data_IF_523885166220
#
_entry.id   IF_523885166220
#
_cell.length_a   1.000
_cell.length_b   1.000
_cell.length_c   1.000
_cell.angle_alpha   90.00
_cell.angle_beta   90.00
_cell.angle_gamma   90.00
#
_symmetry.space_group_name_H-M   'P 1'
#
loop_
_entity.id
_entity.type
_entity.pdbx_description
1 polymer ?
#
# COMPACT_ATOMS: atom_id res chain seq x y z
N UNK A 1 -31.39 -34.04 4.54
CA UNK A 1 -31.75 -32.55 4.83
C UNK A 1 -30.16 -31.86 5.18
N UNK A 2 -30.07 -31.52 3.46
CA UNK A 2 -28.14 -30.93 3.21
C UNK A 2 -28.15 -29.41 4.38
N UNK A 3 -29.14 -28.47 4.17
CA UNK A 3 -29.13 -27.29 4.49
C UNK A 3 -29.07 -27.19 5.99
N UNK A 4 -29.41 -28.03 6.72
CA UNK A 4 -28.87 -27.86 8.29
C UNK A 4 -28.04 -28.10 8.50
N UNK A 5 -26.43 -28.69 7.75
CA UNK A 5 -25.23 -29.10 7.97
C UNK A 5 -24.72 -27.66 7.39
N UNK A 6 -25.49 -26.99 6.81
CA UNK A 6 -24.78 -25.65 5.45
C UNK A 6 -24.57 -24.76 7.04
N UNK A 7 -25.02 -24.50 7.47
CA UNK A 7 -25.03 -23.13 8.96
C UNK A 7 -23.13 -23.37 9.19
N UNK A 8 -22.26 -24.16 9.73
CA UNK A 8 -20.94 -24.40 9.94
C UNK A 8 -20.53 -23.83 8.88
N UNK A 9 -20.25 -24.52 7.85
CA UNK A 9 -19.77 -23.87 6.24
C UNK A 9 -19.72 -22.68 6.13
N UNK A 10 -21.38 -22.18 6.31
CA UNK A 10 -21.14 -20.78 5.45
C UNK A 10 -20.41 -19.40 6.65
N UNK A 11 -20.25 -20.22 8.26
CA UNK A 11 -19.59 -18.83 9.25
C UNK A 11 -17.83 -19.49 8.91
N UNK A 12 -18.19 -20.76 8.13
CA UNK A 12 -16.19 -20.84 8.00
C UNK A 12 -15.91 -19.80 6.71
N UNK A 13 -16.60 -19.96 5.60
CA UNK A 13 -16.40 -19.19 4.27
C UNK A 13 -16.56 -17.84 4.74
N UNK A 14 -17.18 -17.26 5.34
CA UNK A 14 -17.06 -15.91 6.10
C UNK A 14 -16.17 -15.41 6.64
N UNK A 15 -15.48 -16.17 7.65
CA UNK A 15 -14.44 -16.00 8.55
C UNK A 15 -12.82 -16.11 7.59
N UNK A 16 -12.91 -16.94 6.53
CA UNK A 16 -12.30 -17.32 5.47
C UNK A 16 -11.86 -16.13 4.82
N UNK A 17 -12.88 -15.34 4.06
CA UNK A 17 -13.02 -14.39 3.38
C UNK A 17 -13.00 -13.02 4.13
N UNK A 18 -13.06 -12.98 5.18
CA UNK A 18 -12.87 -11.66 6.34
C UNK A 18 -11.42 -11.63 6.55
N UNK A 19 -10.64 -13.06 6.74
CA UNK A 19 -9.43 -12.82 7.09
C UNK A 19 -8.48 -11.95 5.80
N UNK A 20 -8.94 -12.61 4.66
CA UNK A 20 -8.46 -12.17 3.48
C UNK A 20 -8.21 -10.65 2.90
N UNK A 21 -9.82 -10.30 3.03
CA UNK A 21 -10.35 -9.10 2.66
C UNK A 21 -9.58 -7.75 4.07
N UNK A 22 -9.71 -8.31 4.84
CA UNK A 22 -8.88 -7.15 6.25
C UNK A 22 -7.47 -6.84 6.12
N UNK A 23 -6.72 -8.42 5.69
CA UNK A 23 -5.38 -8.37 5.49
C UNK A 23 -4.92 -7.17 4.66
N UNK A 24 -5.57 -7.50 3.05
CA UNK A 24 -5.54 -6.54 2.21
C UNK A 24 -5.86 -4.84 2.25
N UNK A 25 -7.07 -4.72 3.25
CA UNK A 25 -7.64 -3.36 2.94
C UNK A 25 -6.61 -2.93 4.19
N UNK A 26 -5.76 -3.46 5.40
CA UNK A 26 -5.12 -2.69 6.56
C UNK A 26 -3.66 -2.69 5.47
N UNK A 27 -3.57 -3.39 4.84
CA UNK A 27 -1.83 -2.59 4.27
C UNK A 27 -2.37 -1.72 2.98
N UNK A 28 -3.33 -1.83 2.20
CA UNK A 28 -3.40 -0.81 1.56
C UNK A 28 -3.71 0.67 1.97
N UNK A 29 -4.51 1.04 3.61
CA UNK A 29 -4.39 1.90 4.19
C UNK A 29 -2.91 2.26 4.96
N UNK A 30 -2.22 1.72 4.92
CA UNK A 30 -0.69 1.98 5.39
C UNK A 30 0.08 2.15 4.34
N UNK A 31 0.45 1.54 3.52
CA UNK A 31 1.11 1.83 2.03
C UNK A 31 0.66 2.77 0.87
N UNK A 32 -0.49 2.68 1.20
CA UNK A 32 -1.33 3.63 -0.12
C UNK A 32 -1.65 2.91 -1.24
N UNK A 33 -1.01 1.71 -1.02
CA UNK A 33 -0.77 0.32 -2.38
C UNK A 33 -1.02 -0.86 -1.84
N UNK A 34 -1.27 -1.90 -2.81
CA UNK A 34 -2.03 -2.99 -2.95
C UNK A 34 -0.36 -3.53 -2.55
N UNK A 35 -0.94 -4.52 -1.14
CA UNK A 35 0.56 -5.55 -0.88
C UNK A 35 0.82 -5.93 -2.41
N UNK A 36 2.37 -5.90 -2.76
CA UNK A 36 3.22 -6.67 -3.97
C UNK A 36 3.32 -8.36 -3.78
N UNK A 37 2.92 -9.12 -4.53
CA UNK A 37 3.34 -10.21 -4.28
C UNK A 37 4.36 -10.69 -5.40
N UNK A 38 5.13 -12.33 -5.14
CA UNK A 38 6.31 -12.38 -5.76
C UNK A 38 7.36 -11.43 -5.90
N UNK A 39 7.56 -10.48 -5.35
CA UNK A 39 8.52 -9.25 -4.91
C UNK A 39 10.21 -10.38 -5.05
N UNK A 40 10.95 -9.87 -6.29
CA UNK A 40 11.78 -10.52 -6.53
C UNK A 40 13.30 -9.55 -5.88
N UNK A 41 14.65 -9.72 -5.82
CA UNK A 41 15.23 -9.36 -5.33
C UNK A 41 16.32 -7.78 -6.48
N UNK A 42 15.19 -8.07 -7.69
CA UNK A 42 15.42 -6.88 -8.47
C UNK A 42 14.29 -5.80 -8.40
N UNK A 43 13.10 -6.04 -8.16
CA UNK A 43 12.16 -5.06 -7.61
C UNK A 43 12.24 -4.49 -6.14
N UNK A 44 13.13 -5.36 -4.92
CA UNK A 44 13.16 -4.20 -4.08
C UNK A 44 14.72 -3.38 -4.42
N UNK A 45 15.38 -3.62 -4.89
CA UNK A 45 16.66 -2.57 -5.68
C UNK A 45 15.65 -1.02 -6.08
N UNK A 46 14.70 -1.65 -7.06
CA UNK A 46 13.63 -0.89 -7.60
C UNK A 46 13.25 0.20 -6.52
N UNK A 47 12.39 -0.24 -5.75
CA UNK A 47 11.94 0.30 -4.72
C UNK A 47 12.30 1.24 -3.98
N UNK A 48 13.51 0.62 -3.14
CA UNK A 48 14.82 1.61 -3.17
C UNK A 48 15.42 2.64 -3.36
N UNK A 49 15.90 2.08 -4.83
CA UNK A 49 15.77 3.73 -5.90
C UNK A 49 15.07 4.67 -6.24
N UNK A 50 13.81 4.20 -6.63
CA UNK A 50 12.32 4.94 -6.59
C UNK A 50 12.47 5.72 -4.97
N UNK A 51 12.38 5.64 -4.32
CA UNK A 51 12.31 5.80 -2.72
C UNK A 51 13.16 7.13 -2.57
N UNK A 52 14.71 6.76 -3.20
CA UNK A 52 15.36 7.65 -3.15
C UNK A 52 15.08 9.25 -3.85
N UNK A 53 14.76 8.74 -5.30
CA UNK A 53 14.74 9.43 -6.35
C UNK A 53 13.44 10.57 -5.92
N UNK A 54 12.24 9.68 -5.24
CA UNK A 54 11.08 10.76 -4.90
C UNK A 54 11.80 11.81 -3.72
N UNK A 55 12.49 11.36 -2.57
CA UNK A 55 13.34 12.17 -1.71
C UNK A 55 14.59 13.14 -2.53
N UNK A 56 14.81 12.78 -3.38
CA UNK A 56 15.22 14.08 -3.88
C UNK A 56 14.80 15.30 -4.77
N UNK A 57 13.87 14.40 -5.17
CA UNK A 57 12.49 15.55 -5.78
C UNK A 57 12.22 16.43 -4.86
N UNK A 58 11.79 15.89 -3.58
CA UNK A 58 10.98 16.70 -2.70
C UNK A 58 11.91 17.56 -2.07
N UNK A 59 12.97 17.39 -1.95
CA UNK A 59 13.86 18.41 -1.21
C UNK A 59 14.62 19.57 -2.51
N UNK A 60 14.21 19.40 -3.86
CA UNK A 60 14.31 20.07 -5.22
C UNK A 60 13.10 20.97 -5.25
N UNK A 61 11.97 20.34 -5.23
CA UNK A 61 10.77 21.15 -4.91
C UNK A 61 10.58 22.40 -3.79
N UNK A 62 11.16 21.72 -2.52
CA UNK A 62 11.01 22.45 -1.38
C UNK A 62 12.30 23.54 -1.57
N UNK A 63 13.24 23.45 -2.23
CA UNK A 63 14.22 24.67 -2.24
C UNK A 63 13.80 25.39 -3.56
N UNK A 64 13.12 24.89 -4.46
CA UNK A 64 12.36 26.09 -5.68
C UNK A 64 11.54 26.87 -4.95
N UNK A 65 10.41 26.25 -4.17
CA UNK A 65 9.62 27.18 -3.57
C UNK A 65 10.07 28.03 -2.06
N UNK A 66 10.91 27.85 -1.68
CA UNK A 66 11.64 28.98 -1.20
C UNK A 66 12.09 29.69 -1.61
N UNK A 67 12.56 29.40 -2.89
CA UNK A 67 13.00 30.93 -3.89
C UNK A 67 11.92 31.42 -4.14
N UNK A 68 10.74 31.11 -4.64
CA UNK A 68 9.68 31.91 -5.59
C UNK A 68 8.74 33.12 -4.19
N UNK A 69 8.99 32.41 -2.71
CA UNK A 69 8.56 33.52 -1.96
C UNK A 69 9.41 34.87 -1.21
N UNK A 70 11.20 34.82 -2.34
CA UNK A 70 11.65 36.31 -1.71
C UNK A 70 11.89 36.56 -3.16
N UNK A 71 11.13 36.79 -4.35
CA UNK A 71 10.86 37.10 -5.28
C UNK A 71 9.47 38.35 -5.65
N UNK A 72 8.80 38.39 -4.84
CA UNK A 72 7.50 38.71 -4.92
C UNK A 72 7.02 39.54 -3.63
N UNK A 73 8.22 40.01 -2.75
CA UNK A 73 8.46 40.78 -1.66
C UNK A 73 9.50 41.85 -2.08
#
# INVERSE_FOLDING_TARGET
MWWESAPPFILIGLALAGMGHLQGWVHQGFYGKPKAVCIDSYDRKLAKRDARIMQEIRQRQEAQTGGKKGFFS
#
